data_IF_207318776392
#
_entry.id   IF_207318776392
#
_cell.length_a   1.000
_cell.length_b   1.000
_cell.length_c   1.000
_cell.angle_alpha   90.00
_cell.angle_beta   90.00
_cell.angle_gamma   90.00
#
_symmetry.space_group_name_H-M   'P 1'
#
loop_
_entity.id
_entity.type
_entity.pdbx_description
1 polymer ?
#
# COMPACT_ATOMS: atom_id res chain seq x y z
N UNK A 1 -78.20 40.11 2.27
CA UNK A 1 -77.19 40.37 2.61
C UNK A 1 -76.72 38.93 2.59
N UNK A 2 -76.30 37.87 1.76
CA UNK A 2 -75.31 36.15 1.87
C UNK A 2 -74.03 35.98 2.55
N UNK A 3 -74.77 35.25 3.67
CA UNK A 3 -73.28 34.64 4.46
C UNK A 3 -72.95 33.53 3.43
N UNK A 4 -71.26 33.62 2.81
CA UNK A 4 -70.67 32.79 2.41
C UNK A 4 -70.52 32.14 3.21
N UNK A 5 -70.82 30.29 2.77
CA UNK A 5 -70.35 28.81 4.17
C UNK A 5 -69.38 28.56 3.51
N UNK A 6 -68.42 28.35 4.57
CA UNK A 6 -67.02 28.03 4.59
C UNK A 6 -67.05 27.05 3.11
N UNK A 7 -65.72 27.53 3.30
CA UNK A 7 -64.19 26.70 2.25
C UNK A 7 -63.24 26.95 3.03
N UNK A 8 -63.23 25.75 4.21
CA UNK A 8 -62.66 25.05 4.92
C UNK A 8 -61.43 23.97 4.69
N UNK A 9 -62.11 23.31 3.81
CA UNK A 9 -61.46 22.33 3.22
C UNK A 9 -60.09 22.10 2.35
N UNK A 10 -59.77 23.07 2.24
CA UNK A 10 -57.82 23.41 0.83
C UNK A 10 -57.19 23.05 1.91
N UNK A 11 -56.84 23.60 3.00
CA UNK A 11 -55.60 23.52 4.43
C UNK A 11 -55.16 21.92 5.01
N UNK A 12 -55.69 20.95 4.57
CA UNK A 12 -55.61 20.11 5.36
C UNK A 12 -54.68 18.90 4.12
N UNK A 13 -54.69 19.07 3.01
CA UNK A 13 -53.87 18.09 2.15
C UNK A 13 -52.33 18.21 2.05
N UNK A 14 -52.05 19.31 2.34
CA UNK A 14 -50.59 19.48 2.67
C UNK A 14 -49.70 19.29 3.82
N UNK A 15 -50.24 18.50 4.58
CA UNK A 15 -49.69 18.44 5.85
C UNK A 15 -49.36 16.64 5.82
N UNK A 16 -49.19 15.72 5.04
CA UNK A 16 -49.19 14.89 4.79
C UNK A 16 -48.15 13.90 3.65
N UNK A 17 -47.14 14.92 3.50
CA UNK A 17 -45.80 14.77 2.44
C UNK A 17 -44.60 14.87 2.84
N UNK A 18 -44.28 14.86 3.94
CA UNK A 18 -43.16 15.29 5.16
C UNK A 18 -42.53 13.74 5.76
N UNK A 19 -42.57 13.13 5.50
CA UNK A 19 -42.32 11.57 6.63
C UNK A 19 -40.98 11.03 6.10
N UNK A 20 -39.79 11.38 5.51
CA UNK A 20 -39.00 11.06 5.00
C UNK A 20 -37.21 11.67 4.77
N UNK A 21 -37.45 12.77 5.73
CA UNK A 21 -36.10 13.86 6.70
C UNK A 21 -35.34 12.91 7.36
N UNK A 22 -34.48 11.75 6.80
CA UNK A 22 -33.83 11.25 8.05
C UNK A 22 -32.82 12.57 8.76
N UNK A 23 -32.96 13.22 9.69
CA UNK A 23 -32.70 14.07 9.91
C UNK A 23 -31.61 13.67 11.14
N UNK A 24 -32.16 12.58 11.68
CA UNK A 24 -30.58 11.85 12.21
C UNK A 24 -30.08 10.95 11.52
N UNK A 25 -29.26 11.10 10.68
CA UNK A 25 -27.87 9.79 10.38
C UNK A 25 -27.34 9.95 11.59
N UNK A 26 -27.98 8.80 12.45
CA UNK A 26 -26.89 8.43 13.30
C UNK A 26 -25.98 7.48 12.70
N UNK A 27 -24.42 7.83 12.59
CA UNK A 27 -23.45 7.03 12.14
C UNK A 27 -23.25 5.70 13.19
N UNK A 28 -23.79 4.98 12.86
CA UNK A 28 -23.21 3.43 13.78
C UNK A 28 -21.99 3.77 13.82
N UNK A 29 -21.74 3.37 14.82
CA UNK A 29 -20.54 2.92 15.72
C UNK A 29 -20.27 1.60 15.88
N UNK A 30 -19.46 1.14 15.30
CA UNK A 30 -18.77 -0.61 15.53
C UNK A 30 -17.78 -0.27 16.75
N UNK A 31 -17.46 0.99 17.06
CA UNK A 31 -16.50 1.36 18.41
C UNK A 31 -16.46 2.32 18.90
N UNK A 32 -16.83 2.92 20.46
CA UNK A 32 -16.69 3.89 20.90
C UNK A 32 -16.43 4.11 21.65
N UNK A 33 -14.92 4.35 22.26
CA UNK A 33 -14.70 5.08 23.83
C UNK A 33 -13.68 6.69 23.39
N UNK A 34 -14.23 7.28 24.01
CA UNK A 34 -13.68 8.32 24.34
C UNK A 34 -13.41 9.15 22.89
N UNK A 35 -12.30 9.42 22.40
CA UNK A 35 -11.71 9.55 20.54
C UNK A 35 -11.44 8.51 20.31
N UNK A 36 -11.69 7.36 20.67
CA UNK A 36 -11.15 6.08 20.07
C UNK A 36 -12.60 5.63 19.09
N UNK A 37 -12.81 5.59 17.98
CA UNK A 37 -13.93 5.06 17.16
C UNK A 37 -13.62 3.99 16.21
N UNK A 38 -14.85 3.45 15.67
CA UNK A 38 -14.63 3.08 14.33
C UNK A 38 -16.16 2.87 13.40
N UNK A 39 -16.41 3.64 12.47
CA UNK A 39 -17.41 4.02 12.07
C UNK A 39 -17.34 4.27 10.20
N UNK A 40 -18.55 3.89 9.63
CA UNK A 40 -18.64 3.84 8.62
C UNK A 40 -18.65 5.72 7.80
N UNK A 41 -18.43 5.56 6.77
CA UNK A 41 -18.33 7.23 6.40
C UNK A 41 -17.82 7.07 4.36
N UNK A 42 -18.06 8.18 4.00
CA UNK A 42 -17.96 8.56 2.82
C UNK A 42 -17.49 9.48 2.16
N UNK A 43 -16.40 9.04 1.47
CA UNK A 43 -15.12 9.97 1.59
C UNK A 43 -15.65 10.27 -0.57
N UNK A 44 -16.03 9.69 -0.99
CA UNK A 44 -16.72 9.74 -2.54
C UNK A 44 -17.89 8.71 -3.24
N UNK A 45 -19.62 9.67 -3.42
CA UNK A 45 -20.23 8.73 -3.75
C UNK A 45 -19.91 7.81 -4.85
N UNK A 46 -18.79 8.77 -6.02
CA UNK A 46 -18.48 7.56 -7.17
C UNK A 46 -17.40 6.29 -6.98
N UNK A 47 -17.18 5.97 -5.31
CA UNK A 47 -15.84 5.06 -5.04
C UNK A 47 -16.80 3.95 -5.27
N UNK A 48 -16.57 2.42 -5.78
CA UNK A 48 -17.12 1.48 -5.89
C UNK A 48 -16.02 0.37 -5.58
N UNK A 49 -15.89 0.51 -4.00
CA UNK A 49 -15.12 -0.78 -3.30
C UNK A 49 -15.81 -2.19 -3.38
N UNK A 50 -15.28 -3.15 -3.18
CA UNK A 50 -15.84 -4.25 -2.79
C UNK A 50 -16.13 -4.46 -1.34
N UNK A 51 -17.23 -3.99 -1.11
CA UNK A 51 -18.32 -4.07 -0.09
C UNK A 51 -19.19 -4.91 0.21
N UNK A 52 -20.14 -5.16 0.89
CA UNK A 52 -19.80 -5.46 1.91
C UNK A 52 -18.63 -6.79 1.69
N UNK A 53 -17.60 -6.85 2.47
CA UNK A 53 -16.85 -8.31 3.21
C UNK A 53 -16.40 -8.54 4.32
N UNK A 54 -16.68 -9.86 4.54
CA UNK A 54 -16.33 -10.57 5.63
C UNK A 54 -15.10 -11.01 5.84
N UNK A 55 -14.50 -10.31 6.49
CA UNK A 55 -12.76 -10.83 6.82
C UNK A 55 -12.51 -11.23 8.59
N UNK A 56 -12.61 -12.20 8.54
CA UNK A 56 -12.14 -12.90 10.06
C UNK A 56 -11.24 -12.31 11.10
N UNK A 57 -11.88 -11.70 12.01
CA UNK A 57 -11.03 -10.45 12.85
C UNK A 57 -9.46 -10.52 13.09
N UNK A 58 -9.38 -12.12 13.18
CA UNK A 58 -8.02 -12.38 13.53
C UNK A 58 -6.88 -12.33 12.50
N UNK A 59 -7.40 -12.21 11.31
CA UNK A 59 -7.10 -12.06 10.05
C UNK A 59 -6.24 -10.54 9.83
N UNK A 60 -7.63 -9.56 10.40
CA UNK A 60 -7.47 -7.78 10.05
C UNK A 60 -6.30 -7.78 11.21
N UNK A 61 -6.69 -8.08 12.57
CA UNK A 61 -5.83 -8.29 13.26
C UNK A 61 -4.16 -8.30 13.29
N UNK A 62 -3.98 -9.98 12.20
CA UNK A 62 -2.95 -10.53 11.89
C UNK A 62 -2.70 -9.01 10.62
N UNK A 63 -3.16 -8.72 9.77
CA UNK A 63 -2.13 -7.66 9.19
C UNK A 63 -2.38 -6.38 9.78
N UNK A 64 -2.87 -6.00 11.07
CA UNK A 64 -2.77 -4.32 11.81
C UNK A 64 -1.21 -4.98 12.42
N UNK A 65 -0.79 -6.06 13.11
CA UNK A 65 0.80 -5.91 13.20
C UNK A 65 1.74 -6.09 12.79
N UNK A 66 1.32 -5.80 11.72
CA UNK A 66 2.76 -5.60 10.21
C UNK A 66 3.31 -4.46 10.58
N UNK A 67 2.06 -3.66 10.70
CA UNK A 67 2.49 -2.12 10.06
C UNK A 67 3.41 -1.80 11.56
N UNK A 68 4.91 -1.49 11.65
CA UNK A 68 6.00 -1.06 12.05
C UNK A 68 6.04 0.62 12.23
N UNK A 69 6.36 1.38 13.24
CA UNK A 69 6.75 2.58 13.16
C UNK A 69 8.05 2.60 14.23
N UNK A 70 8.36 3.99 14.33
CA UNK A 70 9.69 3.69 15.41
C UNK A 70 9.29 4.93 16.28
N UNK A 71 9.21 4.60 17.54
CA UNK A 71 9.32 5.53 18.45
C UNK A 71 10.28 6.04 19.40
N UNK A 72 11.16 7.02 18.79
CA UNK A 72 12.63 7.50 19.74
C UNK A 72 13.80 6.05 18.96
N UNK A 73 14.36 5.60 20.16
CA UNK A 73 14.66 4.72 19.96
C UNK A 73 14.46 3.06 19.52
N UNK A 74 13.16 3.01 20.02
CA UNK A 74 12.36 1.34 19.92
C UNK A 74 11.38 1.77 18.29
N UNK A 75 11.71 0.26 18.09
CA UNK A 75 10.88 -0.16 16.80
C UNK A 75 9.89 -1.36 17.47
N UNK A 76 8.19 -0.48 17.14
CA UNK A 76 6.71 -1.54 18.00
C UNK A 76 6.02 -1.55 16.34
N UNK A 77 5.26 -1.78 16.47
CA UNK A 77 3.45 -1.86 16.39
C UNK A 77 3.06 -1.05 16.63
N UNK A 78 2.36 -0.02 15.57
CA UNK A 78 1.37 0.95 14.95
C UNK A 78 0.00 0.78 15.94
N UNK A 79 -0.09 -0.52 16.31
CA UNK A 79 -1.23 -0.83 17.45
C UNK A 79 -0.79 -1.33 18.30
N UNK A 80 -1.36 -0.91 19.63
CA UNK A 80 -1.14 -1.76 20.54
C UNK A 80 -1.45 -3.00 20.73
N UNK A 81 -0.53 -4.01 21.80
CA UNK A 81 -0.80 -5.44 21.75
C UNK A 81 -2.50 -5.87 22.81
N UNK A 82 -2.49 -4.82 23.49
CA UNK A 82 -3.86 -5.31 24.16
C UNK A 82 -5.37 -4.07 23.11
N UNK A 83 -4.93 -3.68 22.47
CA UNK A 83 -5.88 -2.74 21.90
C UNK A 83 -6.52 -3.73 20.64
N UNK A 84 -5.33 -4.30 19.83
CA UNK A 84 -5.43 -4.50 18.31
C UNK A 84 -6.73 -5.54 18.15
N UNK A 85 -7.16 -6.22 18.89
CA UNK A 85 -8.45 -7.17 18.58
C UNK A 85 -9.49 -6.64 18.75
N UNK A 86 -10.02 -5.77 19.93
CA UNK A 86 -11.09 -4.73 19.77
C UNK A 86 -11.42 -4.33 18.42
N UNK A 87 -10.16 -3.67 18.10
CA UNK A 87 -10.62 -2.47 16.53
C UNK A 87 -10.80 -3.56 15.50
N UNK A 88 -9.99 -4.61 15.35
CA UNK A 88 -9.93 -5.61 14.56
C UNK A 88 -11.33 -6.28 14.23
N UNK A 89 -12.11 -6.67 15.31
CA UNK A 89 -12.98 -7.33 15.09
C UNK A 89 -14.45 -6.19 14.43
N UNK A 90 -14.44 -4.44 15.01
CA UNK A 90 -15.09 -3.43 14.86
C UNK A 90 -14.97 -3.52 13.52
N UNK A 91 -13.56 -3.69 13.42
CA UNK A 91 -13.34 -3.06 11.48
C UNK A 91 -13.80 -4.43 10.27
N UNK A 92 -13.54 -5.48 11.24
CA UNK A 92 -14.46 -7.15 10.44
C UNK A 92 -15.69 -6.41 10.34
N UNK A 93 -16.66 -6.07 11.43
CA UNK A 93 -17.81 -5.76 11.72
C UNK A 93 -18.27 -4.44 10.50
N UNK A 94 -17.70 -3.73 10.26
CA UNK A 94 -17.85 -2.29 9.53
C UNK A 94 -17.49 -2.98 8.32
N UNK A 95 -16.58 -3.52 8.14
CA UNK A 95 -16.70 -4.27 6.55
C UNK A 95 -17.18 -4.72 5.92
N UNK A 96 -18.09 -5.60 6.61
CA UNK A 96 -19.46 -6.89 6.67
C UNK A 96 -20.60 -5.76 6.30
N UNK A 97 -20.59 -4.75 6.56
CA UNK A 97 -21.95 -3.80 6.96
C UNK A 97 -22.00 -2.85 5.52
N UNK A 98 -20.52 -2.18 5.40
CA UNK A 98 -20.30 -1.39 4.55
C UNK A 98 -20.74 -1.51 3.22
N UNK A 99 -20.99 -0.57 2.33
CA UNK A 99 -21.83 -0.21 0.94
C UNK A 99 -20.73 -0.16 0.31
N UNK A 100 -20.72 -0.03 -1.14
CA UNK A 100 -19.61 -0.10 -2.22
C UNK A 100 -19.10 1.38 -2.06
N UNK A 101 -19.87 2.34 -1.58
CA UNK A 101 -19.09 3.63 -1.63
C UNK A 101 -18.90 4.03 -0.52
N UNK A 102 -19.18 3.34 0.47
CA UNK A 102 -18.82 3.57 2.18
C UNK A 102 -17.12 2.67 2.61
N UNK A 103 -16.25 3.62 3.17
CA UNK A 103 -15.29 3.37 3.82
C UNK A 103 -15.49 2.74 5.45
N UNK A 104 -14.96 1.94 6.17
CA UNK A 104 -14.49 2.24 7.47
C UNK A 104 -13.18 3.00 8.06
N UNK A 105 -13.81 4.11 8.90
CA UNK A 105 -12.59 5.14 9.55
C UNK A 105 -12.30 4.83 11.00
N UNK A 106 -11.53 4.70 11.14
CA UNK A 106 -11.00 4.62 12.63
C UNK A 106 -10.30 5.53 13.35
N UNK A 107 -10.22 5.62 14.44
CA UNK A 107 -9.32 6.29 15.86
C UNK A 107 -8.87 5.85 16.64
N UNK A 108 -7.87 5.21 16.63
CA UNK A 108 -7.24 4.80 17.24
C UNK A 108 -6.22 5.76 18.74
N UNK A 109 -6.51 5.56 20.12
CA UNK A 109 -5.12 5.95 20.43
C UNK A 109 -4.08 5.03 21.65
N UNK A 110 -2.90 5.23 21.73
CA UNK A 110 -2.10 4.41 22.31
C UNK A 110 -1.08 4.98 23.13
N UNK A 111 -0.65 4.50 24.21
CA UNK A 111 0.47 5.23 25.04
C UNK A 111 2.25 4.70 24.89
N UNK A 112 3.03 5.49 24.14
CA UNK A 112 4.20 5.15 23.55
C UNK A 112 5.06 5.69 24.51
N UNK A 113 6.43 4.85 24.89
CA UNK A 113 7.58 4.85 25.64
C UNK A 113 8.67 5.20 25.17
N UNK A 114 9.17 6.42 25.25
CA UNK A 114 10.29 6.92 24.81
C UNK A 114 11.49 7.40 26.26
N UNK A 115 12.42 6.55 26.10
CA UNK A 115 13.21 6.30 27.24
C UNK A 115 12.48 6.32 28.41
N UNK A 116 12.27 7.63 29.82
CA UNK A 116 11.32 7.47 30.98
C UNK A 116 9.74 7.87 30.59
N UNK A 117 9.87 8.41 29.35
CA UNK A 117 8.58 8.89 28.94
C UNK A 117 7.61 8.75 28.44
N UNK A 118 5.80 8.90 29.05
CA UNK A 118 5.16 7.76 28.02
C UNK A 118 4.23 8.95 27.56
N UNK A 119 3.92 9.09 25.99
CA UNK A 119 2.95 9.86 25.38
C UNK A 119 1.89 9.27 25.26
N UNK A 120 0.84 9.58 25.18
CA UNK A 120 -0.62 9.39 24.25
C UNK A 120 -0.72 9.71 23.17
N UNK A 121 -0.81 9.17 22.04
CA UNK A 121 -0.19 9.17 20.55
C UNK A 121 -1.45 8.60 20.00
N UNK A 122 -1.69 9.28 18.81
CA UNK A 122 -3.57 8.44 18.37
C UNK A 122 -3.28 8.79 16.61
N UNK A 123 -3.46 7.56 16.43
CA UNK A 123 -3.70 7.24 15.01
C UNK A 123 -4.87 7.08 14.12
N UNK A 124 -5.05 7.53 12.98
CA UNK A 124 -6.33 7.62 12.53
C UNK A 124 -6.19 6.90 10.76
N UNK A 125 -7.08 6.36 10.51
CA UNK A 125 -7.09 5.65 8.93
C UNK A 125 -8.44 5.20 8.25
N UNK A 126 -8.82 5.31 7.23
CA UNK A 126 -9.35 5.03 6.49
C UNK A 126 -8.98 3.62 5.83
N UNK A 127 -9.88 2.47 6.07
CA UNK A 127 -9.98 0.96 5.75
C UNK A 127 -10.96 0.64 4.43
N UNK A 128 -10.84 0.17 3.58
CA UNK A 128 -11.53 -0.63 2.32
C UNK A 128 -11.06 -2.01 1.55
N UNK A 129 -11.80 -2.34 1.17
CA UNK A 129 -11.58 -3.53 0.20
C UNK A 129 -11.76 -3.39 -0.96
N UNK A 130 -10.70 -3.76 -2.09
CA UNK A 130 -10.38 -4.29 -3.42
C UNK A 130 -9.93 -4.88 -4.35
N UNK A 131 -9.92 -4.92 -5.38
CA UNK A 131 -9.20 -6.14 -6.15
C UNK A 131 -7.73 -6.46 -5.55
N UNK A 132 -7.13 -5.20 -5.32
CA UNK A 132 -5.61 -5.11 -4.48
C UNK A 132 -5.35 -6.26 -3.31
N UNK A 133 -7.27 -6.22 -2.28
CA UNK A 133 -6.66 -6.70 -0.80
C UNK A 133 -7.29 -5.63 -0.15
N UNK A 134 -6.92 -5.65 1.22
CA UNK A 134 -7.67 -4.65 2.69
C UNK A 134 -6.56 -3.57 1.93
N UNK A 135 -7.14 -2.35 2.15
CA UNK A 135 -6.07 -1.18 1.87
C UNK A 135 -6.44 0.05 2.99
N UNK A 136 -5.24 0.59 3.93
CA UNK A 136 -5.78 1.40 4.30
C UNK A 136 -4.72 2.24 4.24
N UNK A 137 -5.74 3.67 4.32
CA UNK A 137 -4.96 5.01 4.04
C UNK A 137 -4.71 5.91 5.94
N UNK A 138 -3.44 5.74 5.80
CA UNK A 138 -3.57 6.84 7.38
C UNK A 138 -3.65 8.25 7.20
N UNK A 139 -4.39 8.92 8.37
CA UNK A 139 -4.52 10.29 8.42
C UNK A 139 -3.46 10.88 8.94
N UNK A 140 -3.69 10.80 10.41
CA UNK A 140 -2.78 11.15 11.48
C UNK A 140 -2.18 9.53 11.79
N UNK A 141 -0.71 9.91 12.19
CA UNK A 141 0.17 8.78 12.15
C UNK A 141 0.99 9.32 13.84
N UNK A 142 0.68 8.40 15.22
CA UNK A 142 1.35 9.06 16.33
C UNK A 142 1.05 10.00 16.54
N UNK A 143 -0.24 11.11 16.57
CA UNK A 143 0.20 12.38 16.41
C UNK A 143 -0.28 12.60 18.06
N UNK A 144 0.35 13.70 18.69
CA UNK A 144 0.60 14.16 19.92
C UNK A 144 -0.90 14.85 20.87
N UNK A 145 -1.69 14.20 21.12
CA UNK A 145 -2.89 14.38 21.89
C UNK A 145 -4.08 14.75 21.21
N UNK A 146 -5.29 15.40 21.69
CA UNK A 146 -5.67 16.33 20.88
C UNK A 146 -5.34 17.20 20.20
N UNK A 147 -6.10 17.05 18.55
CA UNK A 147 -6.56 18.83 18.05
C UNK A 147 -6.89 19.84 19.46
N UNK A 148 -6.33 20.88 19.98
CA UNK A 148 -6.77 21.75 20.05
C UNK A 148 -7.45 22.84 18.66
N UNK A 149 -8.39 23.53 19.03
CA UNK A 149 -8.90 24.29 18.32
C UNK A 149 -8.00 25.27 17.22
N UNK A 150 -6.62 25.57 18.14
CA UNK A 150 -5.58 26.54 17.70
C UNK A 150 -4.97 25.75 16.83
N UNK A 151 -4.66 24.25 16.41
CA UNK A 151 -3.72 23.62 15.59
C UNK A 151 -4.04 24.31 14.11
N UNK A 152 -2.93 24.45 13.54
CA UNK A 152 -2.68 24.78 11.92
C UNK A 152 -3.67 24.15 10.89
N UNK A 153 -4.17 22.76 11.40
CA UNK A 153 -5.08 21.78 10.08
C UNK A 153 -6.42 21.92 10.06
N UNK A 154 -6.62 22.35 11.66
CA UNK A 154 -8.32 22.79 12.01
C UNK A 154 -8.49 24.32 11.02
N UNK A 155 -7.16 24.95 11.76
CA UNK A 155 -7.64 26.48 11.23
C UNK A 155 -7.40 26.82 9.72
N UNK A 156 -6.73 25.96 9.26
CA UNK A 156 -7.00 26.48 7.91
C UNK A 156 -7.84 25.63 7.36
N UNK A 157 -8.72 25.36 7.97
CA UNK A 157 -10.25 24.57 7.02
C UNK A 157 -10.32 23.40 5.38
N UNK A 158 -8.50 22.96 5.52
CA UNK A 158 -8.25 22.20 4.59
C UNK A 158 -9.13 20.99 4.25
N UNK A 159 -9.92 20.17 5.19
CA UNK A 159 -11.15 19.30 4.68
C UNK A 159 -12.17 19.06 5.93
N UNK A 160 -13.53 19.09 5.22
CA UNK A 160 -14.87 19.29 6.11
C UNK A 160 -14.60 18.36 6.85
N UNK A 161 -14.16 17.03 6.82
CA UNK A 161 -13.91 15.82 7.62
C UNK A 161 -13.56 16.69 9.16
N UNK A 162 -12.52 17.71 9.32
CA UNK A 162 -12.10 18.35 10.67
C UNK A 162 -12.67 18.55 11.73
N UNK A 163 -14.16 19.26 10.91
CA UNK A 163 -15.24 19.27 12.05
C UNK A 163 -15.92 18.38 12.90
N UNK A 164 -15.46 17.14 11.62
CA UNK A 164 -16.28 16.14 13.05
C UNK A 164 -15.19 15.42 13.66
N UNK A 165 -14.00 15.34 13.03
CA UNK A 165 -12.96 14.14 13.20
C UNK A 165 -11.66 15.33 13.76
N UNK A 166 -11.12 15.36 15.00
CA UNK A 166 -10.12 15.98 15.41
C UNK A 166 -8.55 15.26 15.36
N UNK A 167 -8.81 13.90 14.12
CA UNK A 167 -7.73 13.58 13.87
C UNK A 167 -7.15 12.86 12.71
N UNK A 168 -8.17 13.76 11.83
CA UNK A 168 -8.13 13.65 10.31
C UNK A 168 -8.18 11.79 9.40
N UNK A 169 -9.05 11.91 9.18
CA UNK A 169 -9.20 10.56 8.60
C UNK A 169 -8.52 10.60 7.26
N UNK A 170 -7.64 9.23 7.03
CA UNK A 170 -7.44 9.04 5.49
C UNK A 170 -7.94 9.55 4.59
N UNK A 171 -7.39 10.00 3.49
CA UNK A 171 -7.56 10.56 2.32
C UNK A 171 -7.37 9.52 1.08
N UNK A 172 -8.07 9.29 -0.04
CA UNK A 172 -7.29 8.61 -1.75
C UNK A 172 -6.62 10.32 -1.99
N UNK A 173 -7.38 11.53 -1.99
CA UNK A 173 -6.67 12.28 -2.69
C UNK A 173 -5.98 13.48 -1.81
N UNK A 174 -5.94 13.41 -0.35
CA UNK A 174 -4.86 14.02 0.33
C UNK A 174 -4.23 13.51 0.76
N UNK A 175 -2.71 13.61 1.28
CA UNK A 175 -1.72 13.30 1.73
C UNK A 175 -1.28 13.57 3.28
N UNK A 176 -1.29 13.24 4.17
CA UNK A 176 -0.81 14.26 5.85
C UNK A 176 0.89 13.86 5.80
N UNK A 177 1.60 14.72 5.74
CA UNK A 177 3.19 14.48 6.20
C UNK A 177 3.00 14.49 7.61
N UNK A 178 3.76 12.97 8.12
CA UNK A 178 3.91 12.55 9.19
C UNK A 178 5.38 12.36 9.62
N UNK A 179 5.69 12.78 10.83
CA UNK A 179 6.95 12.75 11.34
C UNK A 179 7.62 11.24 11.46
N UNK A 180 6.19 10.14 11.77
CA UNK A 180 6.75 8.60 11.88
C UNK A 180 6.37 7.84 10.41
N UNK A 181 7.52 7.10 10.28
CA UNK A 181 7.72 6.21 9.02
C UNK A 181 7.06 5.03 9.62
N UNK A 182 5.65 4.60 7.94
CA UNK A 182 5.73 3.32 8.47
C UNK A 182 6.18 2.29 7.39
N UNK A 183 7.00 1.12 8.34
CA UNK A 183 7.55 0.01 8.12
C UNK A 183 7.05 -1.57 7.85
N UNK A 184 7.03 -2.37 6.95
CA UNK A 184 6.49 -3.65 7.35
C UNK A 184 7.89 -4.91 7.07
N UNK A 185 7.76 -5.78 7.72
CA UNK A 185 8.58 -7.07 7.41
C UNK A 185 8.39 -7.20 5.52
N UNK A 186 9.77 -7.48 4.77
CA UNK A 186 9.83 -7.46 3.89
C UNK A 186 8.91 -9.04 3.45
N UNK A 187 8.14 -9.06 1.82
CA UNK A 187 7.68 -10.82 1.98
C UNK A 187 6.29 -10.72 2.20
N UNK A 188 5.73 -9.56 3.42
CA UNK A 188 4.62 -10.17 4.19
C UNK A 188 3.43 -9.56 3.49
N UNK A 189 3.47 -9.72 2.10
CA UNK A 189 2.39 -9.32 1.24
C UNK A 189 1.43 -7.91 1.62
N UNK A 190 2.41 -7.44 2.40
CA UNK A 190 1.87 -5.55 2.38
C UNK A 190 2.68 -5.04 1.64
N UNK A 191 2.02 -3.93 0.84
CA UNK A 191 2.89 -2.70 0.03
C UNK A 191 2.39 -1.60 -0.62
N UNK A 192 2.81 -0.79 -1.13
CA UNK A 192 2.28 0.53 -1.49
C UNK A 192 1.50 0.13 -3.02
N UNK A 193 0.20 0.81 -3.17
CA UNK A 193 -0.53 1.04 -4.70
C UNK A 193 0.19 1.45 -5.53
N UNK A 194 0.11 1.51 -6.83
CA UNK A 194 0.73 2.33 -7.71
C UNK A 194 0.13 3.73 -7.72
N UNK A 195 -0.97 3.84 -7.64
CA UNK A 195 -2.31 4.79 -7.62
C UNK A 195 -1.81 5.93 -6.40
N UNK A 196 -0.80 5.16 -4.99
CA UNK A 196 -0.10 6.37 -4.25
C UNK A 196 1.36 6.39 -4.53
N UNK A 197 1.67 6.39 -5.22
CA UNK A 197 3.25 6.77 -5.56
C UNK A 197 4.01 7.68 -5.10
N UNK A 198 4.86 7.69 -4.40
CA UNK A 198 5.54 8.95 -3.20
C UNK A 198 4.70 9.18 -2.02
N UNK A 199 3.66 8.71 -2.14
CA UNK A 199 2.99 8.43 -0.58
C UNK A 199 3.03 7.26 0.27
N UNK A 200 3.64 7.90 1.74
CA UNK A 200 4.18 6.84 2.35
C UNK A 200 2.84 6.24 3.25
N UNK A 201 1.70 6.99 3.39
CA UNK A 201 0.50 6.27 4.51
C UNK A 201 -0.38 5.69 4.12
N UNK A 202 0.04 5.09 2.96
CA UNK A 202 -1.37 4.04 2.02
C UNK A 202 -0.48 2.96 1.86
N UNK A 203 -1.25 1.76 1.91
CA UNK A 203 -0.67 0.20 2.40
C UNK A 203 -2.13 -0.71 2.06
N UNK A 204 -1.01 -1.39 1.55
CA UNK A 204 -2.29 -2.53 0.71
C UNK A 204 -1.98 -3.97 1.42
N UNK A 205 -2.84 -4.76 1.90
CA UNK A 205 -2.64 -6.34 2.24
C UNK A 205 -3.44 -7.16 1.45
N UNK A 206 -2.67 -7.92 0.37
CA UNK A 206 -2.65 -8.80 0.54
C UNK A 206 -3.19 -10.01 0.96
N UNK A 207 -4.13 -11.01 0.26
CA UNK A 207 -4.30 -12.04 1.15
C UNK A 207 -2.69 -13.03 1.95
N UNK A 208 -2.07 -12.81 1.47
CA UNK A 208 -0.51 -13.20 2.11
C UNK A 208 -0.70 -12.24 3.64
N UNK A 209 -1.20 -11.11 3.79
CA UNK A 209 -0.93 -10.40 5.20
C UNK A 209 -1.81 -10.54 5.79
N UNK A 210 -3.22 -10.63 5.43
CA UNK A 210 -4.57 -10.86 5.87
C UNK A 210 -4.63 -12.25 6.15
N UNK A 211 -3.42 -12.82 6.96
CA UNK A 211 -3.64 -14.02 7.96
C UNK A 211 -3.69 -14.29 9.60
N UNK A 212 -4.10 -14.91 9.91
CA UNK A 212 -3.55 -14.80 11.95
C UNK A 212 -2.00 -14.90 11.91
N UNK A 213 -1.92 -14.18 13.43
CA UNK A 213 -0.34 -14.14 13.37
C UNK A 213 0.07 -13.91 14.79
N UNK A 214 0.85 -14.37 15.07
CA UNK A 214 2.08 -13.96 16.77
C UNK A 214 2.25 -12.60 16.32
N UNK A 215 2.44 -12.47 17.75
CA UNK A 215 3.38 -11.08 17.86
C UNK A 215 4.71 -11.18 17.38
N UNK A 216 5.79 -9.75 16.34
CA UNK A 216 6.35 -9.69 16.05
C UNK A 216 7.71 -9.41 16.83
N UNK A 217 8.52 -10.49 16.63
CA UNK A 217 9.74 -10.74 17.42
C UNK A 217 10.36 -9.33 17.21
N UNK A 218 11.01 -9.21 18.27
CA UNK A 218 11.73 -7.40 18.64
C UNK A 218 12.54 -7.31 17.53
N UNK A 219 13.51 -8.42 17.10
CA UNK A 219 14.30 -8.61 15.68
C UNK A 219 13.77 -8.06 14.50
N UNK A 220 12.37 -8.54 13.68
CA UNK A 220 11.58 -8.46 13.04
C UNK A 220 11.25 -7.04 13.08
N UNK A 221 10.90 -6.46 13.99
CA UNK A 221 10.22 -5.21 14.30
C UNK A 221 11.65 -3.88 14.20
N UNK A 222 13.05 -4.52 14.15
CA UNK A 222 14.11 -3.91 14.24
C UNK A 222 14.69 -3.82 12.65
N UNK A 223 14.26 -4.68 12.02
CA UNK A 223 14.86 -5.39 10.75
C UNK A 223 13.68 -4.31 9.98
N UNK A 224 12.47 -4.24 10.01
CA UNK A 224 11.80 -3.42 9.51
C UNK A 224 11.92 -2.16 9.08
N UNK A 225 12.31 -1.30 10.40
CA UNK A 225 12.06 -0.27 10.32
C UNK A 225 13.79 -0.07 9.44
N UNK A 226 15.01 -0.81 10.05
CA UNK A 226 16.09 -0.64 9.41
C UNK A 226 16.23 -0.84 8.30
N UNK A 227 15.17 -1.91 7.36
CA UNK A 227 15.22 -1.89 5.85
C UNK A 227 14.93 -0.95 4.85
N UNK A 228 13.86 0.51 5.74
CA UNK A 228 13.52 1.01 5.12
C UNK A 228 12.52 0.76 3.61
N UNK A 229 12.36 0.21 3.39
CA UNK A 229 11.44 -1.22 2.46
C UNK A 229 10.51 -0.05 1.69
N UNK A 230 11.03 0.31 0.89
CA UNK A 230 10.11 1.06 -0.19
C UNK A 230 9.56 -0.34 -1.22
N UNK A 231 8.11 -1.32 -0.85
CA UNK A 231 7.91 -2.78 -1.00
C UNK A 231 8.06 -2.62 -2.81
N UNK A 232 7.64 -1.79 -2.96
CA UNK A 232 7.32 -1.95 -4.40
C UNK A 232 8.41 -2.45 -5.08
N UNK A 233 9.79 -1.17 -4.99
CA UNK A 233 10.98 -1.83 -5.37
C UNK A 233 11.76 -2.81 -5.54
N UNK A 234 11.41 -3.10 -4.29
CA UNK A 234 12.46 -4.71 -3.43
C UNK A 234 11.74 -5.92 -3.96
N UNK A 235 10.39 -5.69 -4.54
CA UNK A 235 9.86 -7.27 -5.16
C UNK A 235 10.79 -7.43 -6.50
N UNK A 236 10.20 -5.86 -7.48
CA UNK A 236 11.10 -6.18 -8.92
C UNK A 236 12.42 -6.54 -8.25
N UNK A 237 13.28 -5.83 -8.38
CA UNK A 237 14.63 -5.57 -7.71
C UNK A 237 15.20 -7.03 -7.46
N UNK A 238 14.36 -7.66 -6.22
CA UNK A 238 14.46 -9.24 -6.10
C UNK A 238 14.20 -10.14 -7.21
N UNK A 239 13.30 -9.77 -8.18
CA UNK A 239 12.91 -11.25 -8.64
C UNK A 239 14.25 -10.88 -10.43
N UNK A 240 14.53 -9.61 -10.70
CA UNK A 240 15.71 -9.21 -11.46
C UNK A 240 16.87 -9.83 -10.98
N UNK A 241 17.30 -9.65 -9.83
CA UNK A 241 18.40 -10.37 -9.31
C UNK A 241 18.30 -11.99 -8.85
N UNK A 242 17.02 -12.05 -8.95
CA UNK A 242 16.61 -14.01 -8.91
C UNK A 242 17.11 -14.50 -10.76
N UNK A 243 16.18 -13.72 -11.73
CA UNK A 243 16.51 -14.13 -12.76
C UNK A 243 17.71 -13.73 -13.38
N UNK A 244 18.84 -12.93 -12.77
CA UNK A 244 20.21 -12.70 -13.24
C UNK A 244 21.14 -13.37 -12.35
N UNK A 245 20.85 -13.85 -11.30
CA UNK A 245 21.67 -15.25 -10.32
C UNK A 245 21.14 -16.14 -11.60
N UNK A 246 20.06 -16.98 -12.11
CA UNK A 246 19.29 -17.84 -12.64
C UNK A 246 20.24 -18.32 -14.48
N UNK A 247 20.30 -16.59 -15.10
CA UNK A 247 21.11 -16.41 -15.95
C UNK A 247 22.47 -16.88 -15.89
N UNK A 248 23.21 -15.98 -14.71
CA UNK A 248 24.23 -16.51 -14.66
C UNK A 248 24.35 -18.28 -13.55
N UNK A 249 23.83 -18.53 -13.42
CA UNK A 249 23.80 -20.17 -12.87
C UNK A 249 23.69 -21.06 -14.26
N UNK A 250 23.16 -20.68 -15.50
CA UNK A 250 22.91 -21.21 -16.92
C UNK A 250 23.30 -21.03 -18.28
N UNK A 251 24.38 -20.72 -18.54
CA UNK A 251 24.87 -19.68 -19.82
C UNK A 251 24.30 -20.02 -20.99
N UNK A 252 23.91 -21.14 -20.86
CA UNK A 252 22.99 -21.65 -22.19
C UNK A 252 21.35 -21.61 -22.56
N UNK A 253 20.75 -20.64 -21.93
CA UNK A 253 19.39 -20.68 -22.38
C UNK A 253 19.09 -19.19 -22.96
N UNK A 254 19.11 -18.72 -24.19
CA UNK A 254 18.48 -17.93 -24.80
C UNK A 254 17.73 -17.04 -24.11
N UNK A 255 17.99 -15.45 -23.47
CA UNK A 255 16.73 -15.10 -23.13
C UNK A 255 16.30 -14.27 -23.90
N UNK A 256 14.76 -14.00 -24.10
CA UNK A 256 14.18 -12.88 -24.91
C UNK A 256 14.43 -12.06 -24.31
N UNK A 257 14.81 -10.80 -25.24
CA UNK A 257 15.21 -9.96 -25.00
C UNK A 257 14.10 -8.53 -24.79
N UNK A 258 14.34 -8.07 -23.35
CA UNK A 258 12.71 -7.24 -23.29
C UNK A 258 12.90 -6.40 -22.46
N UNK A 259 14.29 -5.26 -22.73
CA UNK A 259 14.57 -4.32 -21.74
C UNK A 259 13.29 -2.96 -22.38
N UNK A 260 12.43 -2.44 -21.08
CA UNK A 260 12.15 -0.79 -20.94
C UNK A 260 12.98 0.00 -20.93
N UNK A 261 14.05 1.13 -21.51
CA UNK A 261 14.80 1.75 -21.45
C UNK A 261 14.13 2.73 -21.15
N UNK A 262 14.05 3.72 -19.65
CA UNK A 262 13.38 4.86 -19.09
C UNK A 262 14.77 5.74 -19.71
N UNK A 263 14.77 6.04 -21.03
CA UNK A 263 15.88 7.70 -21.39
C UNK A 263 15.15 8.86 -20.94
N UNK A 264 16.22 9.43 -19.93
CA UNK A 264 15.62 10.43 -19.35
C UNK A 264 16.01 11.97 -20.26
N UNK A 265 14.82 12.57 -21.29
CA UNK A 265 14.76 13.95 -21.89
C UNK A 265 15.40 14.04 -22.78
N UNK A 266 14.74 14.44 -24.33
CA UNK A 266 14.60 15.68 -24.65
C UNK A 266 13.94 16.04 -25.91
N UNK A 267 13.43 17.20 -26.06
CA UNK A 267 11.99 17.56 -27.31
C UNK A 267 12.57 16.93 -28.77
N UNK A 268 11.63 16.18 -29.95
CA UNK A 268 11.17 17.24 -30.74
C UNK A 268 9.73 17.03 -30.83
N UNK A 269 9.49 18.12 -31.99
CA UNK A 269 8.86 18.13 -32.72
C UNK A 269 8.93 19.21 -34.22
N UNK A 270 8.28 19.07 -35.26
CA UNK A 270 7.58 18.48 -35.67
C UNK A 270 7.18 17.90 -37.30
N UNK A 271 6.45 17.08 -38.05
CA UNK A 271 5.92 16.74 -39.32
C UNK A 271 7.12 15.55 -40.08
N UNK A 272 6.40 14.86 -40.43
CA UNK A 272 5.32 14.40 -41.98
C UNK A 272 4.60 13.33 -41.80
N UNK A 273 3.40 13.04 -42.43
CA UNK A 273 2.86 11.77 -42.77
C UNK A 273 3.32 11.35 -44.23
N UNK A 274 2.90 10.03 -45.47
CA UNK A 274 1.43 8.93 -44.82
C UNK A 274 2.25 7.66 -45.52
N UNK A 275 1.85 6.38 -44.89
CA UNK A 275 1.61 5.58 -45.45
C UNK A 275 1.60 4.38 -46.77
N UNK A 276 0.96 3.37 -47.10
CA UNK A 276 0.87 2.48 -46.39
C UNK A 276 0.65 0.62 -47.06
N UNK A 277 1.13 -0.24 -46.30
CA UNK A 277 -0.07 -1.77 -46.54
C UNK A 277 0.53 -2.60 -47.08
N UNK A 278 0.25 -4.20 -46.67
CA UNK A 278 0.04 -5.48 -47.64
C UNK A 278 0.06 -6.95 -46.82
N UNK A 279 0.18 -8.05 -46.02
CA UNK A 279 -0.91 -8.58 -45.99
C UNK A 279 -0.52 -9.62 -47.74
N UNK A 280 -0.93 -10.88 -47.72
CA UNK A 280 -1.08 -11.93 -46.30
C UNK A 280 -0.92 -13.40 -47.02
N UNK A 281 -0.91 -14.76 -46.03
CA UNK A 281 -1.33 -15.76 -45.93
C UNK A 281 -1.35 -17.30 -47.60
N UNK A 282 -0.93 -18.33 -47.41
CA UNK A 282 -0.60 -19.13 -47.24
C UNK A 282 -0.69 -20.81 -47.83
N UNK A 283 0.20 -21.71 -47.15
CA UNK A 283 -0.51 -23.27 -47.24
C UNK A 283 0.71 -24.43 -47.55
N UNK A 284 0.83 -25.17 -46.18
CA UNK A 284 1.55 -26.75 -45.97
C UNK A 284 2.71 -27.38 -46.60
N UNK A 285 3.11 -28.46 -45.99
CA UNK A 285 4.18 -28.82 -46.40
C UNK A 285 3.67 -30.53 -47.43
N UNK A 286 4.74 -31.65 -47.35
CA UNK A 286 6.29 -31.58 -47.00
C UNK A 286 7.28 -32.93 -48.44
N UNK A 287 7.91 -33.20 -47.68
CA UNK A 287 9.09 -33.83 -46.61
C UNK A 287 10.80 -33.68 -46.77
N UNK A 288 10.94 -35.17 -46.99
CA UNK A 288 12.18 -34.50 -46.42
C UNK A 288 13.33 -35.46 -47.81
N UNK A 289 14.47 -35.06 -47.47
CA UNK A 289 15.59 -35.54 -48.39
C UNK A 289 16.65 -34.70 -47.77
N UNK A 290 18.26 -35.72 -47.31
CA UNK A 290 19.71 -34.56 -47.19
C UNK A 290 20.19 -34.36 -48.14
N UNK A 291 21.34 -33.37 -47.93
CA UNK A 291 22.72 -33.36 -48.44
C UNK A 291 23.49 -32.01 -48.05
N UNK A 292 24.94 -32.19 -47.41
CA UNK A 292 25.49 -31.19 -47.29
C UNK A 292 26.12 -29.38 -47.41
N UNK A 293 26.63 -29.00 -46.91
CA UNK A 293 26.79 -27.87 -46.76
C UNK A 293 27.77 -27.13 -47.57
N UNK A 294 27.78 -25.90 -47.70
CA UNK A 294 29.19 -24.30 -47.95
C UNK A 294 28.87 -23.34 -46.45
N UNK A 295 30.07 -22.55 -46.58
CA UNK A 295 30.78 -22.50 -45.69
C UNK A 295 30.78 -21.78 -44.92
N UNK A 296 31.91 -22.11 -43.51
CA UNK A 296 32.48 -21.35 -42.57
C UNK A 296 33.26 -19.92 -43.09
N UNK A 297 31.98 -19.08 -42.67
CA UNK A 297 32.81 -17.46 -42.07
C UNK A 297 33.67 -17.51 -40.64
N UNK A 298 34.75 -16.98 -40.85
CA UNK A 298 35.96 -16.71 -39.66
C UNK A 298 35.46 -15.61 -39.10
N UNK A 299 34.98 -15.66 -38.03
CA UNK A 299 34.66 -14.28 -37.24
C UNK A 299 35.74 -14.62 -35.87
N UNK A 300 36.39 -13.58 -35.78
CA UNK A 300 37.37 -12.98 -34.51
C UNK A 300 36.94 -13.67 -33.34
N UNK A 301 37.51 -14.53 -32.19
CA UNK A 301 37.09 -14.56 -30.92
C UNK A 301 36.91 -13.22 -29.90
N UNK A 302 36.34 -12.75 -29.65
CA UNK A 302 36.07 -11.17 -28.82
C UNK A 302 36.58 -12.46 -27.12
N UNK A 303 37.12 -12.16 -26.92
CA UNK A 303 37.55 -12.45 -25.35
C UNK A 303 36.74 -12.42 -24.07
N UNK A 304 36.08 -13.39 -23.48
CA UNK A 304 34.79 -12.96 -22.58
C UNK A 304 35.71 -12.21 -21.54
N UNK A 305 34.99 -10.76 -21.38
CA UNK A 305 35.46 -9.75 -20.10
C UNK A 305 34.94 -10.30 -18.97
N UNK A 306 35.81 -11.40 -18.33
CA UNK A 306 35.57 -11.71 -16.77
C UNK A 306 34.79 -10.63 -16.22
N UNK A 307 33.31 -10.77 -15.70
CA UNK A 307 32.71 -10.22 -14.63
C UNK A 307 33.34 -10.48 -13.29
N UNK A 308 34.15 -9.39 -12.61
CA UNK A 308 34.91 -9.15 -11.59
C UNK A 308 34.35 -8.44 -10.92
N UNK A 309 33.30 -9.40 -9.65
CA UNK A 309 33.17 -8.70 -8.82
C UNK A 309 34.00 -8.22 -7.97
N UNK A 310 34.36 -6.65 -8.08
CA UNK A 310 35.02 -6.42 -7.12
C UNK A 310 34.77 -5.85 -5.38
N UNK A 311 35.93 -5.66 -4.97
CA UNK A 311 35.72 -6.02 -3.51
C UNK A 311 35.28 -5.00 -2.65
N UNK A 312 34.88 -3.85 -3.25
CA UNK A 312 34.29 -2.82 -3.09
C UNK A 312 32.59 -3.32 -3.19
N UNK A 313 32.27 -4.18 -3.95
CA UNK A 313 30.96 -4.66 -3.79
C UNK A 313 30.46 -5.49 -2.64
N UNK A 314 31.66 -6.71 -2.35
CA UNK A 314 31.60 -7.52 -1.35
C UNK A 314 31.77 -6.80 -0.06
N UNK A 315 32.07 -5.93 0.70
CA UNK A 315 32.44 -5.13 1.56
C UNK A 315 31.23 -4.40 1.85
N UNK A 316 30.28 -3.86 0.68
CA UNK A 316 28.56 -3.14 1.02
C UNK A 316 27.88 -4.52 1.26
N UNK A 317 28.27 -5.82 0.72
CA UNK A 317 27.26 -6.77 1.01
C UNK A 317 27.54 -7.10 2.42
N UNK A 318 28.53 -7.33 3.14
CA UNK A 318 28.48 -7.67 4.55
C UNK A 318 28.09 -6.27 5.52
N UNK A 319 28.24 -5.48 4.65
CA UNK A 319 27.81 -4.13 5.44
C UNK A 319 26.38 -4.06 5.99
N UNK A 320 25.94 -4.67 4.91
CA UNK A 320 24.07 -4.27 4.72
C UNK A 320 23.65 -5.70 4.98
N UNK A 321 24.36 -6.95 5.36
CA UNK A 321 24.19 -8.07 5.89
C UNK A 321 23.73 -9.03 5.14
N UNK A 322 24.16 -8.84 4.01
CA UNK A 322 23.59 -9.89 2.95
C UNK A 322 24.36 -10.58 2.35
N UNK A 323 25.58 -10.82 3.30
CA UNK A 323 26.25 -12.05 3.18
C UNK A 323 27.12 -12.32 4.42
N UNK A 324 27.14 -13.52 4.85
CA UNK A 324 27.80 -13.85 6.13
C UNK A 324 29.35 -13.50 6.37
N UNK A 325 29.98 -12.92 7.60
CA UNK A 325 31.39 -12.73 7.71
C UNK A 325 31.98 -13.72 6.78
N UNK A 326 31.75 -15.30 7.27
CA UNK A 326 32.49 -16.57 6.58
C UNK A 326 32.64 -16.49 4.97
N UNK A 327 31.29 -16.16 4.59
CA UNK A 327 31.12 -15.72 2.98
C UNK A 327 31.69 -14.49 2.26
N UNK A 328 32.23 -13.72 3.07
CA UNK A 328 32.58 -12.65 2.77
C UNK A 328 34.41 -13.10 2.89
N UNK A 329 35.32 -13.46 3.94
CA UNK A 329 36.28 -14.13 3.93
C UNK A 329 36.53 -15.12 2.70
N UNK A 330 35.77 -15.75 2.53
CA UNK A 330 35.81 -17.03 1.36
C UNK A 330 35.87 -16.61 0.15
N UNK A 331 34.67 -15.45 -0.36
CA UNK A 331 34.86 -14.43 -1.57
C UNK A 331 36.07 -13.83 -1.52
N UNK A 332 36.58 -13.29 -0.57
CA UNK A 332 38.20 -12.66 -0.53
C UNK A 332 39.45 -13.48 -1.15
N UNK A 333 39.22 -14.77 -0.51
CA UNK A 333 40.17 -15.32 -0.87
C UNK A 333 39.88 -16.32 -1.83
N UNK A 334 38.93 -16.49 -2.59
CA UNK A 334 38.80 -16.75 -4.33
C UNK A 334 39.00 -15.40 -4.82
N UNK A 335 39.11 -14.45 -4.83
CA UNK A 335 39.25 -12.97 -5.23
C UNK A 335 41.01 -12.52 -5.09
N UNK A 336 42.02 -13.74 -4.39
CA UNK A 336 43.66 -13.48 -4.36
C UNK A 336 43.45 -12.01 -3.58
N UNK A 337 42.59 -11.42 -2.26
CA UNK A 337 42.76 -10.82 -1.42
C UNK A 337 42.79 -11.49 -0.14
#
# INVERSE_FOLDING_TARGET
MYFKKISLALLFVILSSCSSYNLFKENKFYYKNGYQRVQLDIENESIRNIHPVKINPLKIEGALKLIITKYGAKSETLFQKNKILPYSVSISEALADAKSNQDVVFTVEGWYKKKTLSDNRVTSGRVFYNKNGLNIIFGSIMRKGNISETDPMVSAGINPDLRKNPYVPGSRYQSVRSEFLLSTIPNSGVFRPKEAKGRADWLVFTGRALQARDDLTVDQKKFATGANILVQGLRDEVQQLRSELQSLRNPRQPIPYGYPQYQYGTMPSPYQQPFPQQRAYPYYPPPYSNQAPPPQQYYPVQKSKNNNLSLKSLEKMRERGLISEENYLKKLKELSY
#
